data_IF_047685043770
#
_entry.id   IF_047685043770
#
_cell.length_a   1.000
_cell.length_b   1.000
_cell.length_c   1.000
_cell.angle_alpha   90.00
_cell.angle_beta   90.00
_cell.angle_gamma   90.00
#
_symmetry.space_group_name_H-M   'P 1'
#
loop_
_entity.id
_entity.type
_entity.pdbx_description
1 polymer ?
#
# COMPACT_ATOMS: atom_id res chain seq x y z
N UNK A 1 -1.16 28.47 0.23
CA UNK A 1 -1.54 28.53 -1.12
C UNK A 1 -1.09 30.09 -1.47
N UNK A 2 -0.54 30.24 -2.98
CA UNK A 2 -0.50 31.25 -3.48
C UNK A 2 -1.10 31.60 -4.52
N UNK A 3 -1.99 32.83 -4.61
CA UNK A 3 -2.44 33.35 -5.98
C UNK A 3 -2.05 32.56 -7.55
N UNK A 4 -1.07 32.14 -7.48
CA UNK A 4 -0.69 31.13 -8.54
C UNK A 4 -1.41 30.29 -9.39
N UNK A 5 -1.89 29.31 -8.16
CA UNK A 5 -2.89 28.91 -8.71
C UNK A 5 -4.36 28.93 -8.85
N UNK A 6 -4.02 30.57 -9.22
CA UNK A 6 -5.76 30.84 -9.25
C UNK A 6 -6.12 31.46 -7.62
N UNK A 7 -6.85 32.64 -7.87
CA UNK A 7 -7.52 33.60 -7.05
C UNK A 7 -8.56 32.63 -5.83
N UNK A 8 -9.31 31.40 -6.11
CA UNK A 8 -9.73 30.97 -5.93
C UNK A 8 -9.15 29.68 -5.36
N UNK A 9 -8.07 29.66 -5.17
CA UNK A 9 -7.12 28.07 -4.58
C UNK A 9 -6.35 28.66 -4.18
N UNK A 10 -6.46 30.48 -3.33
CA UNK A 10 -5.14 31.58 -2.66
C UNK A 10 -5.66 30.83 -0.73
N UNK A 11 -4.90 30.74 -0.03
CA UNK A 11 -5.49 30.00 1.35
C UNK A 11 -4.65 29.72 1.90
N UNK A 12 -5.16 28.87 3.33
CA UNK A 12 -4.54 28.44 4.28
C UNK A 12 -5.08 26.90 3.83
N UNK A 13 -4.24 25.52 3.56
CA UNK A 13 -4.44 23.86 3.79
C UNK A 13 -3.69 23.64 4.48
N UNK A 14 -4.69 22.62 5.55
CA UNK A 14 -3.64 21.73 6.17
C UNK A 14 -3.76 20.43 6.18
N UNK A 15 -2.63 20.22 6.08
CA UNK A 15 -3.10 18.59 5.72
C UNK A 15 -2.41 17.20 6.81
N UNK A 16 -3.40 16.43 7.02
CA UNK A 16 -2.93 15.55 8.35
C UNK A 16 -2.57 14.04 7.71
N UNK A 17 -1.84 13.07 8.51
CA UNK A 17 -1.79 11.93 8.34
C UNK A 17 -3.24 11.09 8.38
N UNK A 18 -3.46 10.18 7.39
CA UNK A 18 -4.77 9.03 7.78
C UNK A 18 -4.31 7.84 8.51
N UNK A 19 -5.09 7.32 8.98
CA UNK A 19 -4.32 5.80 9.73
C UNK A 19 -4.56 4.85 8.62
N UNK A 20 -3.83 4.35 8.96
CA UNK A 20 -3.42 2.91 7.73
C UNK A 20 -4.80 2.32 7.32
N UNK A 21 -5.95 1.85 8.16
CA UNK A 21 -6.80 1.42 8.42
C UNK A 21 -7.70 2.20 7.14
N UNK A 22 -7.67 3.50 7.32
CA UNK A 22 -8.50 4.10 6.55
C UNK A 22 -8.19 4.01 4.61
N UNK A 23 -6.90 4.37 4.78
CA UNK A 23 -5.90 4.20 3.71
C UNK A 23 -6.06 2.57 2.54
N UNK A 24 -6.13 1.85 3.77
CA UNK A 24 -6.48 0.78 3.04
C UNK A 24 -7.70 0.80 2.41
N UNK A 25 -8.95 1.21 3.06
CA UNK A 25 -10.31 0.89 2.89
C UNK A 25 -10.57 1.39 1.29
N UNK A 26 -9.88 2.93 1.41
CA UNK A 26 -9.71 3.57 -0.13
C UNK A 26 -9.32 2.89 -1.13
N UNK A 27 -7.91 2.18 -0.95
CA UNK A 27 -7.15 1.52 -1.96
C UNK A 27 -8.26 0.16 -2.13
N UNK A 28 -8.67 -0.22 -1.32
CA UNK A 28 -9.80 -1.88 -1.55
C UNK A 28 -10.92 -1.20 -2.22
N UNK A 29 -11.76 -0.25 -1.99
CA UNK A 29 -12.77 0.53 -2.77
C UNK A 29 -12.51 0.50 -3.99
N UNK A 30 -11.17 1.18 -4.13
CA UNK A 30 -11.02 1.37 -5.69
C UNK A 30 -10.32 0.36 -6.48
N UNK A 31 -10.19 -1.06 -5.62
CA UNK A 31 -9.25 -1.68 -6.44
C UNK A 31 -10.26 -3.18 -6.50
N UNK A 32 -10.25 -3.58 -7.50
CA UNK A 32 -11.36 -4.77 -7.50
C UNK A 32 -9.97 -5.59 -7.94
N UNK A 33 -10.04 -7.11 -6.80
CA UNK A 33 -9.32 -8.20 -6.62
C UNK A 33 -10.71 -9.78 -6.93
N UNK A 34 -9.41 -10.12 -7.73
CA UNK A 34 -10.04 -11.39 -8.20
C UNK A 34 -10.48 -12.77 -6.64
N UNK A 35 -11.55 -13.22 -6.42
CA UNK A 35 -12.17 -13.73 -5.84
C UNK A 35 -11.55 -14.45 -4.90
N UNK A 36 -10.73 -15.55 -5.83
CA UNK A 36 -10.11 -16.66 -5.58
C UNK A 36 -8.28 -16.50 -5.69
N UNK A 37 -8.02 -15.83 -6.60
CA UNK A 37 -6.42 -15.69 -6.42
C UNK A 37 -6.05 -14.35 -5.76
N UNK A 38 -6.68 -13.63 -5.36
CA UNK A 38 -6.47 -12.49 -4.64
C UNK A 38 -5.82 -11.28 -5.48
N UNK A 39 -5.58 -11.40 -7.00
CA UNK A 39 -4.84 -10.64 -7.51
C UNK A 39 -5.92 -9.50 -8.14
N UNK A 40 -4.92 -8.53 -8.19
CA UNK A 40 -5.81 -6.94 -8.78
C UNK A 40 -5.99 -7.36 -10.13
N UNK A 41 -7.21 -7.06 -10.13
CA UNK A 41 -7.87 -7.08 -11.74
C UNK A 41 -8.02 -5.64 -12.66
N UNK A 42 -8.54 -5.06 -11.62
CA UNK A 42 -9.10 -3.52 -12.06
C UNK A 42 -8.13 -2.85 -10.88
N UNK A 43 -7.12 -1.29 -10.44
CA UNK A 43 -6.88 -0.75 -9.59
C UNK A 43 -7.71 1.12 -10.26
N UNK A 44 -8.63 1.64 -9.52
CA UNK A 44 -8.56 2.80 -10.33
C UNK A 44 -7.28 3.62 -9.34
N UNK A 45 -6.46 4.12 -9.83
CA UNK A 45 -4.89 4.79 -9.44
C UNK A 45 -5.75 6.29 -8.91
N UNK A 46 -6.38 6.99 -9.84
CA UNK A 46 -6.80 8.58 -10.07
C UNK A 46 -7.60 8.52 -8.71
N UNK A 47 -8.91 7.52 -8.43
CA UNK A 47 -9.68 7.35 -7.97
C UNK A 47 -8.83 7.50 -5.99
N UNK A 48 -8.13 6.49 -6.50
CA UNK A 48 -7.28 6.30 -4.86
C UNK A 48 -6.17 7.50 -4.39
N UNK A 49 -5.64 8.43 -5.22
CA UNK A 49 -5.03 9.47 -5.14
C UNK A 49 -5.99 10.73 -4.82
N UNK A 50 -6.85 10.99 -5.14
CA UNK A 50 -8.51 11.82 -5.09
C UNK A 50 -8.51 11.44 -3.73
N UNK A 51 -9.21 10.84 -3.71
CA UNK A 51 -9.71 9.99 -2.28
C UNK A 51 -8.83 10.30 -0.88
N UNK A 52 -7.59 9.89 -1.18
CA UNK A 52 -6.26 9.99 -0.32
C UNK A 52 -5.72 11.12 -0.20
N UNK A 53 -5.91 12.12 -1.12
CA UNK A 53 -5.86 13.76 -0.46
C UNK A 53 -6.82 14.05 -0.21
N UNK A 54 -8.24 14.30 0.13
CA UNK A 54 -9.26 14.51 0.24
C UNK A 54 -9.33 13.95 1.90
N UNK A 55 -9.33 12.70 2.30
CA UNK A 55 -9.02 11.79 3.25
C UNK A 55 -8.30 12.80 4.32
N UNK A 56 -7.32 13.28 3.82
CA UNK A 56 -5.82 13.78 4.34
C UNK A 56 -5.90 15.37 4.33
N UNK A 57 -6.38 15.96 3.71
CA UNK A 57 -6.99 17.77 3.94
C UNK A 57 -8.14 17.67 5.08
N UNK A 58 -7.36 18.58 6.17
CA UNK A 58 -8.44 18.70 7.39
C UNK A 58 -9.31 19.64 7.24
N UNK A 59 -8.37 20.84 7.21
CA UNK A 59 -8.68 22.34 6.41
C UNK A 59 -8.35 22.85 5.45
N UNK A 60 -9.52 23.78 5.02
CA UNK A 60 -9.03 24.18 3.72
C UNK A 60 -9.64 26.06 3.59
N UNK A 61 -9.32 26.88 2.40
CA UNK A 61 -10.29 28.28 2.57
C UNK A 61 -11.86 27.92 2.22
N UNK A 62 -12.84 28.69 2.85
CA UNK A 62 -13.87 28.65 2.78
C UNK A 62 -14.41 28.98 1.81
N UNK A 63 -13.55 29.87 0.99
CA UNK A 63 -14.53 30.43 -0.38
C UNK A 63 -14.41 29.72 -1.34
N UNK A 64 -13.65 28.58 -1.17
CA UNK A 64 -13.66 27.45 -2.30
C UNK A 64 -13.20 26.23 -1.93
N UNK A 65 -13.81 25.81 -1.34
CA UNK A 65 -13.62 24.05 -0.60
C UNK A 65 -13.07 23.31 -2.15
N UNK A 66 -11.94 22.64 -1.93
CA UNK A 66 -11.81 21.73 -2.98
C UNK A 66 -12.63 20.53 -2.40
N UNK A 67 -13.22 20.03 -3.35
CA UNK A 67 -14.07 18.73 -3.03
C UNK A 67 -13.44 17.50 -3.87
N UNK A 68 -13.74 16.15 -3.41
CA UNK A 68 -13.52 15.16 -4.23
C UNK A 68 -14.10 15.08 -5.53
N UNK A 69 -15.08 15.37 -6.11
CA UNK A 69 -15.13 15.58 -7.49
C UNK A 69 -14.60 16.47 -8.23
N UNK A 70 -13.83 17.25 -7.85
CA UNK A 70 -13.08 18.56 -8.42
C UNK A 70 -11.88 17.97 -8.86
N UNK A 71 -11.54 16.59 -7.52
CA UNK A 71 -9.75 16.67 -7.74
C UNK A 71 -9.84 15.10 -8.92
N UNK A 72 -11.02 14.66 -9.01
CA UNK A 72 -11.69 13.70 -10.27
C UNK A 72 -12.12 14.07 -11.40
N UNK A 73 -11.93 15.15 -11.37
CA UNK A 73 -12.92 16.15 -12.64
C UNK A 73 -11.79 16.06 -14.11
N UNK A 74 -12.31 15.91 -15.33
CA UNK A 74 -11.09 15.69 -16.57
C UNK A 74 -11.21 16.98 -16.60
N UNK A 75 -12.52 17.42 -16.97
CA UNK A 75 -12.84 19.38 -17.38
C UNK A 75 -12.40 20.27 -16.35
N UNK A 76 -13.26 20.50 -15.31
CA UNK A 76 -13.40 21.37 -14.35
C UNK A 76 -12.61 21.08 -12.98
N UNK A 77 -11.30 20.47 -13.35
CA UNK A 77 -10.97 19.92 -12.44
C UNK A 77 -9.98 20.71 -11.34
N UNK A 78 -9.19 20.68 -10.78
CA UNK A 78 -7.93 21.41 -9.82
C UNK A 78 -6.70 21.50 -11.31
N UNK A 79 -6.19 22.47 -10.91
CA UNK A 79 -4.56 23.35 -11.83
C UNK A 79 -3.76 21.73 -11.33
N UNK A 80 -3.28 21.53 -11.96
CA UNK A 80 -1.96 20.34 -12.44
C UNK A 80 -0.97 20.08 -11.48
N UNK A 81 -0.46 21.48 -11.19
CA UNK A 81 0.31 21.87 -10.40
C UNK A 81 0.17 21.89 -9.32
N UNK A 82 -1.01 22.35 -8.85
CA UNK A 82 -2.16 22.11 -7.50
C UNK A 82 -2.08 20.93 -7.00
N UNK A 83 -2.41 19.81 -7.75
CA UNK A 83 -3.04 18.23 -7.82
C UNK A 83 -1.64 17.95 -7.40
N UNK A 84 -0.50 17.89 -8.58
CA UNK A 84 0.62 17.76 -7.61
C UNK A 84 1.46 17.97 -5.96
N UNK A 85 1.25 18.79 -6.13
CA UNK A 85 1.58 19.61 -4.49
C UNK A 85 0.84 18.96 -3.70
N UNK A 86 -0.79 18.69 -4.01
CA UNK A 86 -1.49 17.78 -2.53
C UNK A 86 -1.12 16.76 -2.54
N UNK A 87 -0.66 15.87 -4.12
CA UNK A 87 -0.25 14.71 -3.65
C UNK A 87 0.71 14.19 -3.40
N UNK A 88 1.91 15.03 -3.27
CA UNK A 88 3.25 15.25 -2.49
C UNK A 88 2.87 15.27 -1.53
N UNK A 89 2.11 16.31 -0.93
CA UNK A 89 2.19 16.78 0.63
C UNK A 89 1.42 14.97 1.16
N UNK A 90 0.62 14.50 0.61
CA UNK A 90 -0.68 13.78 1.21
C UNK A 90 0.38 12.43 1.60
N UNK A 91 1.42 11.93 0.18
CA UNK A 91 2.12 10.89 0.35
C UNK A 91 2.89 11.19 1.25
N UNK A 92 3.78 12.09 1.12
CA UNK A 92 4.78 12.21 2.08
C UNK A 92 4.25 12.29 3.74
N UNK A 93 3.29 12.52 4.06
CA UNK A 93 2.46 12.46 5.22
C UNK A 93 2.32 10.70 5.28
N UNK A 94 1.87 9.95 4.63
CA UNK A 94 1.05 9.09 4.54
C UNK A 94 1.98 7.97 4.66
N UNK A 95 3.09 8.14 4.66
CA UNK A 95 4.50 7.42 3.86
C UNK A 95 3.92 6.56 2.59
N UNK A 96 3.40 6.92 1.69
CA UNK A 96 3.47 6.36 0.44
C UNK A 96 4.82 5.82 -0.28
N UNK A 97 4.79 4.49 0.06
CA UNK A 97 6.63 4.41 -1.32
C UNK A 97 6.14 4.37 -2.52
N UNK A 98 7.55 4.52 -3.08
CA UNK A 98 7.34 4.31 -4.51
C UNK A 98 6.80 2.88 -5.21
N UNK A 99 7.19 1.94 -4.45
CA UNK A 99 6.76 0.54 -4.67
C UNK A 99 5.40 0.40 -4.23
N UNK A 100 4.25 0.73 -3.25
CA UNK A 100 3.28 1.03 -3.60
C UNK A 100 2.39 2.11 -4.76
N UNK A 101 3.29 2.91 -4.79
CA UNK A 101 2.40 3.88 -5.88
C UNK A 101 2.33 2.58 -7.49
N UNK A 102 3.66 2.26 -7.31
CA UNK A 102 4.10 1.36 -8.63
C UNK A 102 2.79 0.09 -8.64
N UNK A 103 2.51 -0.14 -7.50
CA UNK A 103 2.11 -1.55 -7.29
C UNK A 103 -0.14 -1.14 -7.65
N UNK A 104 -0.25 0.06 -7.30
CA UNK A 104 -1.56 0.68 -7.42
C UNK A 104 -1.57 1.45 -8.65
N UNK A 105 -0.56 1.85 -9.65
CA UNK A 105 -0.55 2.76 -10.80
C UNK A 105 -0.14 1.26 -11.91
N UNK A 106 0.61 0.32 -11.44
CA UNK A 106 0.60 -0.70 -12.18
C UNK A 106 -0.48 -1.77 -13.33
N UNK A 107 -0.82 -1.23 -14.58
CA UNK A 107 -1.08 -1.46 -15.49
C UNK A 107 -1.07 -3.60 -14.94
N UNK A 108 -2.44 -4.17 -15.11
CA UNK A 108 -1.85 -5.53 -15.04
C UNK A 108 -0.88 -6.37 -16.72
N UNK A 109 0.42 -5.40 -16.40
CA UNK A 109 1.20 -6.13 -17.93
C UNK A 109 1.55 -7.72 -16.93
N UNK A 110 0.92 -8.67 -17.86
CA UNK A 110 0.67 -9.99 -17.61
C UNK A 110 3.07 -10.08 -17.49
N UNK A 111 3.68 -10.19 -17.18
CA UNK A 111 4.93 -10.64 -16.88
C UNK A 111 4.66 -12.15 -15.85
N UNK A 112 4.17 -13.24 -15.97
CA UNK A 112 4.57 -14.70 -15.72
C UNK A 112 6.28 -14.80 -15.70
N UNK A 113 6.86 -14.65 -14.88
CA UNK A 113 7.82 -15.50 -14.64
C UNK A 113 7.61 -16.32 -12.77
N UNK A 114 7.06 -17.66 -13.14
CA UNK A 114 7.22 -19.09 -12.50
C UNK A 114 8.86 -18.63 -11.89
N UNK A 115 9.53 -18.11 -10.97
CA UNK A 115 9.65 -19.00 -9.82
C UNK A 115 10.01 -18.41 -8.45
N UNK A 116 9.73 -19.47 -7.08
CA UNK A 116 10.16 -19.26 -6.27
C UNK A 116 9.85 -18.43 -5.28
N UNK A 117 8.27 -18.70 -4.15
CA UNK A 117 8.45 -19.08 -3.28
C UNK A 117 9.82 -19.03 -2.14
N UNK A 118 10.39 -18.33 -1.51
CA UNK A 118 11.25 -18.35 -0.14
C UNK A 118 10.48 -17.72 0.98
N UNK A 119 10.68 -19.23 1.55
CA UNK A 119 9.52 -19.30 2.46
C UNK A 119 9.74 -17.91 3.64
N UNK A 120 8.83 -17.13 4.25
CA UNK A 120 8.50 -16.51 5.48
C UNK A 120 9.08 -18.03 6.41
N UNK A 121 9.85 -18.53 6.89
CA UNK A 121 10.06 -19.62 7.98
C UNK A 121 9.39 -18.99 9.54
N UNK A 122 8.31 -19.06 9.16
CA UNK A 122 7.88 -18.87 11.00
C UNK A 122 7.87 -20.39 11.72
N UNK A 123 9.19 -20.01 12.84
CA UNK A 123 9.48 -21.28 13.81
C UNK A 123 8.62 -21.33 14.80
N UNK A 124 7.55 -22.30 14.30
CA UNK A 124 6.59 -22.96 15.83
C UNK A 124 7.32 -23.64 16.59
N UNK A 125 7.98 -23.73 17.08
CA UNK A 125 8.70 -24.31 18.80
C UNK A 125 7.63 -24.93 19.33
N UNK A 126 7.21 -26.24 19.12
CA UNK A 126 6.27 -26.52 20.27
C UNK A 126 6.22 -27.86 19.71
N UNK A 127 6.97 -28.66 20.43
CA UNK A 127 7.05 -30.23 20.49
C UNK A 127 8.28 -30.72 21.54
N UNK A 128 7.98 -30.62 22.82
CA UNK A 128 8.57 -31.82 23.41
C UNK A 128 7.65 -33.22 24.02
N UNK A 129 8.23 -34.08 23.91
CA UNK A 129 8.11 -35.90 23.84
C UNK A 129 7.06 -36.50 22.81
N UNK A 130 7.38 -37.28 22.39
CA UNK A 130 8.19 -38.80 23.18
C UNK A 130 9.12 -39.76 21.71
N UNK A 131 9.80 -40.53 22.23
CA UNK A 131 10.03 -41.49 22.19
C UNK A 131 10.12 -42.43 20.34
N UNK A 132 11.37 -42.99 19.94
CA UNK A 132 12.06 -43.84 20.25
C UNK A 132 12.73 -44.33 18.84
N UNK A 133 13.78 -44.91 19.20
CA UNK A 133 14.55 -46.02 18.22
C UNK A 133 16.10 -45.66 18.21
N UNK A 134 16.88 -46.83 17.50
CA UNK A 134 18.06 -46.96 17.07
C UNK A 134 18.95 -46.27 17.98
N UNK A 135 19.66 -46.86 18.74
CA UNK A 135 21.21 -46.62 19.17
C UNK A 135 21.69 -47.79 18.80
N UNK A 136 22.83 -47.68 17.79
CA UNK A 136 23.40 -48.29 16.60
C UNK A 136 24.95 -48.29 17.40
N UNK A 137 25.34 -49.44 18.02
CA UNK A 137 26.65 -49.72 18.47
C UNK A 137 27.42 -49.85 17.42
N UNK A 138 28.85 -49.41 17.88
CA UNK A 138 30.28 -50.11 16.96
C UNK A 138 30.91 -50.99 18.12
N UNK A 139 31.55 -52.44 17.65
CA UNK A 139 32.25 -52.90 17.72
C UNK A 139 33.61 -53.02 19.27
N UNK A 140 33.36 -54.51 19.34
CA UNK A 140 34.93 -55.16 19.30
C UNK A 140 35.96 -54.63 19.81
N UNK A 141 36.54 -55.55 21.04
CA UNK A 141 37.87 -55.95 21.29
C UNK A 141 37.67 -57.12 21.71
N UNK A 142 38.43 -58.49 21.71
CA UNK A 142 38.55 -59.62 21.93
C UNK A 142 40.02 -60.08 22.72
N UNK A 143 40.14 -60.76 23.66
CA UNK A 143 40.80 -61.47 23.99
C UNK A 143 41.26 -61.79 25.32
N UNK A 144 40.86 -62.58 26.23
CA UNK A 144 41.45 -64.26 26.46
C UNK A 144 42.58 -64.32 27.36
N UNK A 145 42.31 -64.31 28.77
CA UNK A 145 42.92 -65.75 29.28
C UNK A 145 42.43 -66.30 30.57
#
# INVERSE_FOLDING_TARGET
MDQRFGKDYSGTYVFGEISWAKRNRIIQKHTRYHPVSGQVVKSDYVAIQAETVWASLKEQPQNQPISLERLLSEEDGVPIELGELFSQTANSLCSVTVEETRFLSGQSGEASPTKQSQGLGSVKNSGSRQTSSAGSQPKQFRSSS
#
